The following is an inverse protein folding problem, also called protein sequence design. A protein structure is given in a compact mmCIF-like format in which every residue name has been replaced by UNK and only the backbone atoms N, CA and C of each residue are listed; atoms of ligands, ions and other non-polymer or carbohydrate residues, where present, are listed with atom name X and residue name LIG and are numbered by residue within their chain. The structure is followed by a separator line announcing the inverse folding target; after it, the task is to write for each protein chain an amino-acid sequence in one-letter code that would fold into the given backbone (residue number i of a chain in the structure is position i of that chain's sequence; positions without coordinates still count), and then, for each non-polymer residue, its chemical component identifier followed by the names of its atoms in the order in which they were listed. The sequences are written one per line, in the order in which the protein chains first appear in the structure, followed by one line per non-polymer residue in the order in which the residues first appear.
data_IF_524844870244
#
_entry.id   IF_524844870244
#
_cell.length_a   1.000
_cell.length_b   1.000
_cell.length_c   1.000
_cell.angle_alpha   90.00
_cell.angle_beta   90.00
_cell.angle_gamma   90.00
#
_symmetry.space_group_name_H-M   'P 1'
#
loop_
_entity.id
_entity.type
_entity.pdbx_description
1 polymer ?
#
# COMPACT_ATOMS: atom_id res chain seq x y z
N UNK A 1 -7.70 20.35 -2.60
CA UNK A 1 -7.40 19.75 -1.29
C UNK A 1 -7.30 18.50 -1.53
N UNK A 2 -6.31 17.99 -1.34
CA UNK A 2 -5.74 16.96 -1.19
C UNK A 2 -6.30 16.18 -0.25
N UNK A 3 -7.28 15.40 -0.64
CA UNK A 3 -7.94 13.68 0.40
C UNK A 3 -6.56 13.54 1.29
N UNK A 4 -6.20 13.77 2.16
CA UNK A 4 -5.20 12.69 2.89
C UNK A 4 -6.32 11.16 2.95
N UNK A 5 -5.36 9.97 1.70
CA UNK A 5 -6.24 9.08 1.48
C UNK A 5 -5.37 8.45 2.61
N UNK A 6 -6.46 8.13 3.83
CA UNK A 6 -6.13 7.49 5.35
C UNK A 6 -5.80 6.19 4.99
N UNK A 7 -4.51 5.43 4.68
CA UNK A 7 -4.06 3.86 4.78
C UNK A 7 -4.04 3.61 6.17
N UNK A 8 -4.29 2.07 6.66
CA UNK A 8 -4.45 1.38 7.54
C UNK A 8 -3.00 1.46 8.53
N UNK A 9 -2.83 1.47 9.69
CA UNK A 9 -1.69 1.40 10.37
C UNK A 9 -0.73 -0.23 9.73
N UNK A 10 -1.34 -0.91 9.83
CA UNK A 10 -0.85 -1.96 9.19
C UNK A 10 -0.32 -1.62 7.70
N UNK A 11 -0.79 -0.73 7.02
CA UNK A 11 -0.39 -0.57 5.48
C UNK A 11 1.09 0.50 5.57
N UNK A 12 0.67 1.90 6.49
CA UNK A 12 1.58 2.16 7.11
C UNK A 12 2.77 1.61 7.98
N UNK A 13 2.79 0.56 8.50
CA UNK A 13 3.78 -0.06 9.30
C UNK A 13 4.65 -0.89 8.06
N UNK A 14 4.22 -1.37 7.24
CA UNK A 14 4.56 -1.98 5.81
C UNK A 14 5.57 -0.92 5.26
N UNK A 15 4.75 0.31 4.38
CA UNK A 15 5.32 1.25 4.17
C UNK A 15 6.88 1.56 5.01
N UNK A 16 6.93 1.88 6.02
CA UNK A 16 7.93 2.35 7.03
C UNK A 16 9.03 0.89 7.06
N UNK A 17 8.40 -0.36 7.21
CA UNK A 17 9.42 -1.11 7.08
C UNK A 17 10.12 -0.78 5.59
N UNK A 18 9.05 -0.88 4.78
CA UNK A 18 10.74 -1.21 3.50
C UNK A 18 10.83 0.18 2.74
N UNK A 19 10.56 0.90 3.27
CA UNK A 19 11.01 2.36 3.02
C UNK A 19 10.25 3.10 1.70
N UNK A 20 8.95 2.48 1.66
CA UNK A 20 7.77 3.44 0.82
C UNK A 20 7.44 4.82 0.85
N UNK A 21 8.23 5.75 0.81
CA UNK A 21 8.34 7.15 0.87
C UNK A 21 6.76 7.54 0.89
N UNK A 22 5.65 7.33 -0.51
CA UNK A 22 4.45 7.90 -0.46
C UNK A 22 3.61 6.48 -1.19
N UNK A 23 2.13 7.04 -1.17
CA UNK A 23 1.54 6.00 -1.51
C UNK A 23 1.64 6.08 -2.95
N UNK A 24 2.09 6.74 -3.75
CA UNK A 24 2.42 6.35 -5.30
C UNK A 24 3.03 5.42 -5.78
N UNK A 25 4.14 5.45 -5.06
CA UNK A 25 5.67 4.82 -5.12
C UNK A 25 4.71 3.16 -4.39
N UNK A 26 3.93 2.87 -3.58
CA UNK A 26 2.89 1.92 -3.49
C UNK A 26 2.55 0.95 -4.34
N UNK A 27 1.76 2.19 -4.96
CA UNK A 27 0.59 1.97 -5.95
C UNK A 27 1.16 1.55 -7.58
N UNK A 28 2.37 1.76 -7.52
CA UNK A 28 3.66 1.06 -8.92
C UNK A 28 4.26 0.03 -8.72
N UNK A 29 4.37 -0.67 -7.33
CA UNK A 29 4.76 -1.88 -6.91
C UNK A 29 3.47 -3.23 -7.32
N UNK A 30 3.75 -4.08 -8.41
CA UNK A 30 2.90 -5.06 -9.13
C UNK A 30 2.16 -5.90 -7.95
N UNK A 31 1.35 -6.80 -7.58
CA UNK A 31 0.55 -7.28 -6.80
C UNK A 31 1.52 -8.32 -6.19
N UNK A 32 1.62 -9.25 -7.16
CA UNK A 32 2.54 -10.31 -7.08
C UNK A 32 4.09 -10.10 -6.46
N UNK A 33 4.83 -8.93 -6.85
CA UNK A 33 5.70 -8.61 -5.74
C UNK A 33 5.12 -8.12 -4.63
N UNK A 34 4.35 -7.59 -4.34
CA UNK A 34 3.75 -7.09 -2.97
C UNK A 34 3.10 -8.56 -2.13
N UNK A 35 2.43 -9.12 -2.47
CA UNK A 35 2.46 -10.84 -1.85
C UNK A 35 3.62 -11.72 -1.75
N UNK A 36 4.77 -11.26 -2.30
CA UNK A 36 6.19 -12.16 -2.07
C UNK A 36 7.01 -11.45 -0.91
N UNK A 37 6.52 -10.18 -0.76
CA UNK A 37 6.92 -8.96 0.18
C UNK A 37 6.92 -9.37 1.90
N UNK A 38 7.87 -9.95 2.81
CA UNK A 38 7.72 -10.08 4.20
C UNK A 38 6.86 -8.76 5.08
N UNK A 39 5.73 -9.67 5.26
CA UNK A 39 4.81 -8.62 6.28
C UNK A 39 3.72 -8.38 5.64
N UNK A 40 3.61 -8.53 4.44
CA UNK A 40 2.24 -8.08 3.47
C UNK A 40 1.03 -9.38 3.11
N UNK A 41 0.58 -8.86 3.03
CA UNK A 41 -0.63 -10.12 3.20
C UNK A 41 -2.05 -9.14 2.36
N UNK A 42 -2.86 -10.46 2.59
CA UNK A 42 -4.41 -9.97 1.31
C UNK A 42 -5.08 -8.81 1.54
N UNK A 43 -5.09 -8.49 3.36
CA UNK A 43 -6.19 -7.98 3.65
C UNK A 43 -5.49 -6.23 3.11
N UNK A 44 -3.99 -5.86 3.73
CA UNK A 44 -3.14 -4.92 2.90
C UNK A 44 -3.28 -4.95 1.23
N UNK A 45 -3.21 -6.12 0.69
CA UNK A 45 -3.76 -6.28 -1.08
C UNK A 45 -4.97 -5.95 -1.52
N UNK A 46 -5.93 -5.68 -0.84
CA UNK A 46 -7.52 -5.48 -0.95
C UNK A 46 -7.70 -3.78 -0.53
N UNK A 47 -6.45 -3.50 0.09
CA UNK A 47 -6.93 -1.66 0.61
C UNK A 47 -5.95 -1.63 -0.56
N UNK A 48 -5.18 -1.60 -0.72
CA UNK A 48 -4.12 -1.36 -2.38
C UNK A 48 -4.74 -0.90 -3.14
N UNK A 49 -5.31 -2.10 -3.64
CA UNK A 49 -6.38 -2.48 -4.85
C UNK A 49 -7.56 -1.62 -4.75
N UNK A 50 -8.11 -0.55 -3.58
CA UNK A 50 -8.95 0.34 -3.67
C UNK A 50 -8.52 1.66 -4.11
N UNK A 51 -7.19 1.81 -3.31
CA UNK A 51 -6.44 3.09 -3.23
C UNK A 51 -6.36 3.02 -5.11
N UNK A 52 -5.96 2.50 -6.12
CA UNK A 52 -5.77 2.15 -7.53
C UNK A 52 -6.67 1.92 -8.37
N UNK A 53 -8.19 2.04 -7.41
CA UNK A 53 -9.50 2.28 -8.26
C UNK A 53 -9.93 3.71 -8.10
N UNK A 54 -9.28 3.93 -7.04
CA UNK A 54 -9.98 6.02 -6.45
C UNK A 54 -8.90 6.91 -7.18
N UNK A 55 -7.67 6.44 -8.17
CA UNK A 55 -6.70 7.24 -8.41
C UNK A 55 -7.49 7.25 -10.12
#
# INVERSE_FOLDING_TARGET
MKEATTISPELQGFMNLHKIPNISELLLISDETLLTMNSFGWRMLKEVLKLRQSE
#
